data_IF_610823126084
#
_entry.id   IF_610823126084
#
_cell.length_a   1.000
_cell.length_b   1.000
_cell.length_c   1.000
_cell.angle_alpha   90.00
_cell.angle_beta   90.00
_cell.angle_gamma   90.00
#
_symmetry.space_group_name_H-M   'P 1'
#
loop_
_entity.id
_entity.type
_entity.pdbx_description
1 polymer ?
#
# COMPACT_ATOMS: atom_id res chain seq x y z
N UNK A 1 -7.19 -10.95 -7.98
CA UNK A 1 -6.30 -9.33 -8.09
C UNK A 1 -7.45 -8.38 -7.17
N UNK A 2 -7.55 -8.10 -6.27
CA UNK A 2 -7.11 -7.19 -5.07
C UNK A 2 -8.00 -5.42 -5.58
N UNK A 3 -9.44 -5.50 -6.17
CA UNK A 3 -10.03 -4.59 -6.96
C UNK A 3 -9.47 -3.50 -5.53
N UNK A 4 -9.80 -3.95 -4.33
CA UNK A 4 -9.54 -3.12 -3.03
C UNK A 4 -8.03 -2.29 -2.67
N UNK A 5 -6.88 -3.56 -2.96
CA UNK A 5 -5.32 -3.02 -2.74
C UNK A 5 -5.43 -1.71 -3.78
N UNK A 6 -5.58 -1.95 -5.15
CA UNK A 6 -5.76 -1.08 -6.36
C UNK A 6 -6.53 0.06 -6.33
N UNK A 7 -7.71 0.14 -5.47
CA UNK A 7 -8.56 1.56 -5.48
C UNK A 7 -7.70 2.06 -4.03
N UNK A 8 -6.95 1.40 -2.84
CA UNK A 8 -6.47 2.16 -1.83
C UNK A 8 -5.25 2.72 -2.57
N UNK A 9 -4.56 1.77 -3.46
CA UNK A 9 -3.29 2.31 -3.89
C UNK A 9 -3.61 4.20 -4.73
N UNK A 10 -4.51 4.02 -5.61
CA UNK A 10 -5.01 5.28 -6.18
C UNK A 10 -5.03 6.31 -5.32
N UNK A 11 -5.96 5.88 -4.25
CA UNK A 11 -6.28 6.79 -2.75
C UNK A 11 -4.99 7.46 -2.02
N UNK A 12 -3.83 6.38 -1.92
CA UNK A 12 -2.40 6.85 -1.49
C UNK A 12 -1.74 7.59 -2.63
N UNK A 13 -1.86 7.68 -3.92
CA UNK A 13 -1.24 8.54 -4.79
C UNK A 13 -2.04 9.74 -4.81
N UNK A 14 -3.59 9.90 -4.33
CA UNK A 14 -3.88 11.35 -4.55
C UNK A 14 -3.59 11.87 -2.93
N UNK A 15 -3.02 11.22 -1.85
CA UNK A 15 -3.13 11.64 -0.66
C UNK A 15 -1.49 11.37 -0.28
N UNK A 16 -0.92 12.27 -0.22
CA UNK A 16 0.78 12.65 -0.36
C UNK A 16 0.99 12.03 1.00
N UNK A 17 0.13 12.29 2.08
CA UNK A 17 0.17 12.16 3.64
C UNK A 17 0.49 10.24 3.72
N UNK A 18 -0.26 9.78 3.18
CA UNK A 18 0.20 8.11 3.63
C UNK A 18 1.27 7.54 2.90
N UNK A 19 1.42 8.21 1.48
CA UNK A 19 2.68 8.17 0.55
C UNK A 19 3.91 8.06 2.14
N UNK A 20 3.73 9.31 2.88
CA UNK A 20 4.83 9.67 3.75
C UNK A 20 4.82 8.54 4.54
N UNK A 21 3.42 8.34 5.06
CA UNK A 21 3.24 7.39 6.42
C UNK A 21 4.35 6.09 5.76
N UNK A 22 4.04 5.71 4.76
CA UNK A 22 4.33 3.87 3.95
C UNK A 22 5.75 4.34 3.15
N UNK A 23 6.52 5.26 3.12
CA UNK A 23 7.85 5.58 2.76
C UNK A 23 8.56 5.45 4.44
N UNK A 24 7.68 5.87 5.09
CA UNK A 24 8.50 5.66 7.06
C UNK A 24 8.61 4.31 7.55
N UNK A 25 8.23 3.07 6.60
CA UNK A 25 7.95 2.27 6.94
C UNK A 25 9.54 1.27 6.35
N UNK A 26 10.70 1.28 6.76
CA UNK A 26 11.95 0.59 6.56
C UNK A 26 11.70 -0.72 6.05
N UNK A 27 10.70 -1.18 6.30
CA UNK A 27 10.93 -2.95 6.15
C UNK A 27 9.82 -3.31 5.73
N UNK A 28 9.42 -4.50 4.53
CA UNK A 28 8.42 -4.70 4.30
C UNK A 28 7.60 -5.38 4.77
N UNK A 29 7.39 -5.41 6.25
CA UNK A 29 5.97 -6.06 6.65
C UNK A 29 5.82 -5.06 7.47
N UNK A 30 6.51 -3.63 7.86
CA UNK A 30 6.07 -2.88 8.50
C UNK A 30 5.38 -2.29 7.39
N UNK A 31 5.55 -1.60 6.24
CA UNK A 31 5.10 -1.46 4.92
C UNK A 31 3.24 -2.29 4.90
N UNK A 32 3.63 -3.30 4.77
CA UNK A 32 2.41 -4.16 4.95
C UNK A 32 1.49 -3.97 5.82
N UNK A 33 2.03 -4.22 6.93
CA UNK A 33 1.18 -3.67 8.10
C UNK A 33 0.48 -2.79 8.33
N UNK A 34 1.06 -1.05 7.81
CA UNK A 34 0.68 -0.06 7.74
C UNK A 34 -0.60 0.15 6.62
N UNK A 35 -0.08 -0.50 5.58
CA UNK A 35 -1.43 -0.49 4.49
C UNK A 35 -2.58 -1.17 4.45
N UNK A 36 -2.32 -2.23 5.59
CA UNK A 36 -3.75 -2.36 5.84
C UNK A 36 -4.10 -2.39 7.25
N UNK A 37 -3.49 -1.42 8.20
CA UNK A 37 -4.28 -0.73 8.92
C UNK A 37 -5.15 0.39 8.27
N UNK A 38 -4.38 1.56 7.83
CA UNK A 38 -4.62 2.20 6.64
C UNK A 38 -6.04 2.13 6.08
N UNK A 39 -5.77 0.78 5.25
CA UNK A 39 -6.76 0.44 4.61
C UNK A 39 -8.08 0.28 5.34
N UNK A 40 -8.22 -0.42 6.29
CA UNK A 40 -9.32 -0.21 7.25
C UNK A 40 -9.58 1.10 8.01
N UNK A 41 -8.85 1.92 8.48
CA UNK A 41 -9.13 3.36 8.93
C UNK A 41 -10.16 3.57 7.42
N UNK A 42 -9.74 3.59 6.33
CA UNK A 42 -10.49 4.32 4.94
C UNK A 42 -11.80 2.84 4.85
N UNK A 43 -11.94 1.72 5.28
CA UNK A 43 -12.77 0.99 4.74
C UNK A 43 -12.87 -0.03 4.18
N UNK A 44 -11.62 -0.51 3.95
CA UNK A 44 -11.44 -1.76 3.01
C UNK A 44 -10.63 -2.70 3.75
N UNK A 45 -10.96 -3.76 3.13
CA UNK A 45 -10.49 -4.98 4.32
C UNK A 45 -10.06 -5.80 3.26
N UNK A 46 -8.84 -5.31 3.03
CA UNK A 46 -7.77 -6.34 2.06
C UNK A 46 -6.86 -7.01 3.37
N UNK A 47 -6.14 -8.03 3.10
CA UNK A 47 -5.21 -8.64 4.18
C UNK A 47 -3.81 -8.61 3.37
N UNK A 48 -2.75 -8.40 4.58
CA UNK A 48 -1.42 -8.02 4.46
C UNK A 48 -0.87 -9.05 3.32
N UNK A 49 -1.31 -10.66 3.15
CA UNK A 49 -1.02 -11.67 2.25
C UNK A 49 -1.54 -10.05 0.48
N UNK A 50 -2.71 -9.78 0.24
CA UNK A 50 -3.10 -9.42 -0.65
C UNK A 50 -2.35 -7.69 -1.18
N UNK A 51 -1.75 -7.21 -0.22
CA UNK A 51 -0.83 -6.28 -0.32
C UNK A 51 0.55 -6.74 -1.00
N UNK A 52 0.71 -7.84 0.18
CA UNK A 52 2.08 -7.93 -0.16
C UNK A 52 2.07 -9.14 -2.23
N UNK A 53 1.35 -9.47 -2.44
CA UNK A 53 1.43 -10.14 -3.56
C UNK A 53 0.85 -8.85 -4.61
N UNK A 54 0.46 -7.68 -4.16
CA UNK A 54 0.57 -6.59 -5.27
C UNK A 54 1.65 -6.11 -4.86
N UNK A 55 2.38 -5.98 -3.96
CA UNK A 55 3.95 -4.91 -3.62
C UNK A 55 4.84 -5.82 -4.64
N UNK A 56 4.54 -7.07 -4.99
CA UNK A 56 5.49 -7.90 -5.72
C UNK A 56 5.40 -7.94 -6.79
N UNK A 57 3.44 -8.18 -7.55
CA UNK A 57 3.61 -7.72 -8.63
C UNK A 57 3.81 -6.40 -9.25
N UNK A 58 3.73 -5.51 -8.78
CA UNK A 58 3.72 -4.37 -8.95
C UNK A 58 5.00 -3.32 -8.75
N UNK A 59 5.75 -4.20 -8.53
CA UNK A 59 7.48 -3.59 -7.80
C UNK A 59 7.95 -2.37 -8.13
N UNK A 60 8.45 -2.87 -9.79
CA UNK A 60 8.34 -2.06 -10.36
C UNK A 60 8.14 -0.48 -10.27
N UNK A 61 6.82 -0.52 -10.19
CA UNK A 61 5.72 0.70 -10.37
C UNK A 61 5.73 1.28 -9.17
N UNK A 62 5.68 0.47 -8.31
CA UNK A 62 5.81 1.33 -6.85
C UNK A 62 7.39 2.03 -6.83
N UNK A 63 8.67 1.04 -7.01
CA UNK A 63 10.10 1.77 -6.91
C UNK A 63 10.12 3.27 -7.76
N UNK A 64 9.59 3.12 -9.17
CA UNK A 64 10.07 4.29 -10.06
C UNK A 64 8.45 5.34 -8.94
N UNK A 65 7.78 5.32 -8.45
CA UNK A 65 6.96 6.24 -7.82
C UNK A 65 7.46 6.70 -6.31
N UNK A 66 8.19 6.00 -5.55
CA UNK A 66 8.57 5.92 -4.28
C UNK A 66 10.17 6.31 -4.49
N UNK A 67 11.21 6.40 -5.76
CA UNK A 67 12.48 6.62 -5.22
C UNK A 67 12.38 8.20 -5.48
#
# INVERSE_FOLDING_TARGET
>A
MSKQVKQFHELISQNPSLVEKLKSASDRDNFVELTVQLGAEYGYSFTSTEVEVYINQNMLTLMRQFS
#
